data_IF_151081449138
#
_entry.id   IF_151081449138
#
_cell.length_a   1.000
_cell.length_b   1.000
_cell.length_c   1.000
_cell.angle_alpha   90.00
_cell.angle_beta   90.00
_cell.angle_gamma   90.00
#
_symmetry.space_group_name_H-M   'P 1'
#
loop_
_entity.id
_entity.type
_entity.pdbx_description
1 polymer ?
#
# COMPACT_ATOMS: atom_id res chain seq x y z
N UNK A 1 12.19 -9.16 -14.60
CA UNK A 1 10.38 -9.07 -15.31
C UNK A 1 10.23 -7.73 -15.17
N UNK A 2 9.67 -7.54 -16.51
CA UNK A 2 9.40 -6.48 -17.05
C UNK A 2 7.73 -6.46 -16.80
N UNK A 3 7.24 -5.25 -15.62
CA UNK A 3 5.72 -4.90 -15.23
C UNK A 3 5.21 -4.10 -16.44
N UNK A 4 3.68 -4.38 -16.94
CA UNK A 4 3.31 -3.77 -17.35
C UNK A 4 2.90 -2.25 -16.72
N UNK A 5 2.58 -1.23 -16.76
CA UNK A 5 2.29 -0.12 -15.97
C UNK A 5 1.14 0.64 -16.59
N UNK A 6 0.26 1.60 -15.88
CA UNK A 6 -0.78 2.02 -16.37
C UNK A 6 -0.36 2.75 -17.55
N UNK A 7 -1.29 2.74 -18.32
CA UNK A 7 -0.56 4.17 -19.84
C UNK A 7 -1.09 5.54 -19.55
N UNK A 8 -2.13 5.50 -18.67
CA UNK A 8 -2.85 6.78 -17.94
C UNK A 8 -1.73 8.05 -17.77
N UNK A 9 -0.69 7.38 -17.16
CA UNK A 9 0.15 8.11 -16.45
C UNK A 9 1.74 8.00 -16.59
N UNK A 10 2.40 9.71 -16.50
CA UNK A 10 3.58 9.54 -16.71
C UNK A 10 4.55 8.58 -15.66
N UNK A 11 5.32 7.54 -15.52
CA UNK A 11 5.36 6.94 -14.35
C UNK A 11 6.81 7.33 -13.42
N UNK A 12 6.90 7.35 -12.22
CA UNK A 12 8.43 7.51 -11.95
C UNK A 12 8.77 6.03 -11.65
N UNK A 13 9.41 5.80 -12.60
CA UNK A 13 10.47 4.68 -12.63
C UNK A 13 11.70 4.14 -11.48
N UNK A 14 12.05 5.18 -10.75
CA UNK A 14 12.59 4.85 -9.61
C UNK A 14 11.63 4.37 -8.33
N UNK A 15 10.72 5.28 -8.16
CA UNK A 15 9.73 4.81 -6.92
C UNK A 15 8.56 3.28 -7.43
N UNK A 16 8.58 3.22 -8.80
CA UNK A 16 8.08 2.28 -9.38
C UNK A 16 8.90 0.72 -9.16
N UNK A 17 10.25 1.08 -9.04
CA UNK A 17 11.21 -0.01 -9.43
C UNK A 17 10.99 -0.25 -7.49
N UNK A 18 11.31 0.68 -6.29
CA UNK A 18 11.22 0.03 -4.97
C UNK A 18 9.68 0.05 -4.59
N UNK A 19 8.86 0.51 -5.34
CA UNK A 19 7.46 -0.62 -5.14
C UNK A 19 7.16 -2.25 -5.42
N UNK A 20 7.75 -2.41 -6.57
CA UNK A 20 7.44 -3.63 -7.25
C UNK A 20 8.75 -4.44 -6.42
N UNK A 21 9.72 -3.90 -5.95
CA UNK A 21 11.05 -4.51 -4.90
C UNK A 21 10.50 -4.98 -3.38
N UNK A 22 9.77 -3.44 -3.38
CA UNK A 22 9.34 -4.20 -1.32
C UNK A 22 7.84 -5.41 -1.88
N UNK A 23 6.96 -5.29 -2.65
CA UNK A 23 5.85 -6.06 -2.92
C UNK A 23 6.91 -7.95 -3.42
N UNK A 24 8.01 -7.74 -4.01
CA UNK A 24 8.65 -9.22 -4.26
C UNK A 24 8.84 -9.55 -2.68
N UNK A 25 9.58 -8.83 -2.08
CA UNK A 25 10.13 -9.12 -0.68
C UNK A 25 9.41 -9.73 0.12
N UNK A 26 7.88 -9.10 -0.21
CA UNK A 26 6.63 -9.75 0.59
C UNK A 26 6.19 -11.09 -0.02
N UNK A 27 6.31 -10.69 -0.98
CA UNK A 27 5.64 -12.43 -1.81
C UNK A 27 7.45 -13.37 -1.72
N UNK A 28 8.52 -13.30 -1.20
CA UNK A 28 9.40 -14.15 -1.22
C UNK A 28 9.29 -14.53 0.67
N UNK A 29 8.77 -13.76 1.27
CA UNK A 29 8.67 -13.90 2.42
C UNK A 29 7.06 -14.87 2.75
N UNK A 30 6.00 -14.52 2.69
CA UNK A 30 5.13 -15.10 3.05
C UNK A 30 4.26 -15.94 1.99
N UNK A 31 3.82 -17.31 2.39
CA UNK A 31 3.53 -18.00 1.29
C UNK A 31 1.81 -17.44 0.46
N UNK A 32 1.34 -17.07 1.24
CA UNK A 32 -0.66 -16.12 0.79
C UNK A 32 -0.34 -14.78 1.42
N UNK A 33 -0.71 -13.78 0.16
CA UNK A 33 -0.67 -12.28 0.56
C UNK A 33 -1.92 -11.70 0.26
N UNK A 34 -2.77 -11.07 0.58
CA UNK A 34 -3.99 -10.52 0.19
C UNK A 34 -3.41 -8.58 0.42
N UNK A 35 -2.94 -8.43 -0.96
CA UNK A 35 -2.94 -7.12 -1.20
C UNK A 35 -4.30 -6.04 -0.52
N UNK A 36 -4.06 -5.10 -0.14
CA UNK A 36 -5.40 -3.94 0.46
C UNK A 36 -4.82 -2.39 -0.16
N UNK A 37 -5.15 -2.25 -1.16
CA UNK A 37 -5.01 -0.56 -1.39
C UNK A 37 -6.03 0.06 -0.49
N UNK A 38 -5.63 1.41 -0.13
CA UNK A 38 -6.56 2.03 0.44
C UNK A 38 -5.82 3.41 0.32
N UNK A 39 -6.95 4.38 0.07
CA UNK A 39 -6.83 6.24 -0.02
C UNK A 39 -6.54 6.74 1.02
N UNK A 40 -5.83 7.79 1.48
CA UNK A 40 -6.37 8.49 2.69
C UNK A 40 -6.40 9.99 2.07
N UNK A 41 -6.73 10.89 2.98
CA UNK A 41 -7.19 12.39 2.95
C UNK A 41 -7.46 13.03 4.20
N UNK A 42 -7.70 14.67 4.40
CA UNK A 42 -8.28 15.33 5.18
C UNK A 42 -9.71 15.71 4.60
N UNK A 43 -10.70 15.87 5.43
CA UNK A 43 -11.69 16.82 5.16
C UNK A 43 -11.51 18.04 4.81
N UNK A 44 -11.86 18.77 3.71
CA UNK A 44 -11.64 19.57 3.22
C UNK A 44 -11.75 20.83 3.95
N UNK A 45 -13.20 20.72 5.50
CA UNK A 45 -13.21 21.59 5.81
C UNK A 45 -12.40 21.68 7.14
N UNK A 46 -11.47 20.58 7.29
CA UNK A 46 -10.76 20.55 8.80
C UNK A 46 -9.43 21.29 8.64
N UNK A 47 -8.62 21.40 10.13
CA UNK A 47 -8.21 21.90 10.33
C UNK A 47 -6.65 21.89 9.72
N UNK A 48 -6.83 20.53 9.95
CA UNK A 48 -5.83 19.82 9.20
C UNK A 48 -5.51 19.82 8.00
N UNK A 49 -6.74 20.19 6.89
CA UNK A 49 -6.61 20.39 5.65
C UNK A 49 -6.45 21.92 5.34
N UNK A 50 -6.69 22.89 6.23
CA UNK A 50 -6.16 23.81 6.31
C UNK A 50 -4.78 23.98 6.49
N UNK A 51 -3.74 23.96 7.15
CA UNK A 51 -2.72 23.47 7.61
C UNK A 51 -1.76 22.70 6.79
N UNK A 52 -2.67 22.00 5.44
CA UNK A 52 -1.36 21.28 5.06
C UNK A 52 -0.25 21.96 3.83
N UNK A 53 -0.18 22.82 4.46
CA UNK A 53 1.41 23.70 4.55
C UNK A 53 2.17 23.97 5.50
N UNK A 54 2.46 23.14 6.08
CA UNK A 54 3.00 23.26 7.77
C UNK A 54 3.97 21.86 7.99
N UNK A 55 5.47 21.86 7.90
CA UNK A 55 5.80 21.06 8.30
C UNK A 55 5.56 19.33 8.76
N UNK A 56 5.62 18.51 8.57
CA UNK A 56 5.40 17.06 8.94
C UNK A 56 3.98 16.38 8.24
N UNK A 57 3.87 16.73 7.31
CA UNK A 57 2.43 16.39 6.12
C UNK A 57 2.22 15.03 6.51
N UNK A 58 3.35 13.75 6.20
CA UNK A 58 3.21 12.49 6.29
C UNK A 58 2.98 11.47 7.81
N UNK A 59 3.56 12.46 9.13
CA UNK A 59 3.96 11.76 9.95
C UNK A 59 2.26 11.39 10.70
N UNK A 60 1.49 11.84 10.10
CA UNK A 60 -0.16 10.96 10.49
C UNK A 60 -0.04 9.66 10.08
N UNK A 61 -0.04 9.82 8.46
CA UNK A 61 0.34 8.34 7.50
C UNK A 61 1.08 7.17 7.97
N UNK A 62 2.40 7.96 8.34
CA UNK A 62 3.69 7.16 8.89
C UNK A 62 3.22 6.26 10.47
N UNK A 63 2.32 7.43 11.41
CA UNK A 63 2.25 6.83 11.97
C UNK A 63 0.60 5.68 12.03
N UNK A 64 -0.17 6.10 11.13
CA UNK A 64 -1.05 4.72 10.80
C UNK A 64 -0.45 3.57 10.51
N UNK A 65 0.75 4.02 9.49
CA UNK A 65 1.16 2.51 9.03
C UNK A 65 1.70 1.73 9.91
N UNK A 66 2.78 2.33 10.85
CA UNK A 66 3.40 1.71 11.98
C UNK A 66 2.63 1.12 12.84
N UNK A 67 1.20 1.97 12.98
CA UNK A 67 0.76 1.43 14.57
C UNK A 67 -0.10 -0.14 13.80
N UNK A 68 -0.45 -0.20 12.61
CA UNK A 68 -1.60 -1.26 11.84
C UNK A 68 -0.46 -2.21 11.88
N UNK A 69 1.20 -1.76 11.25
CA UNK A 69 2.27 -2.99 11.55
C UNK A 69 2.24 -3.32 12.88
N UNK A 70 2.23 -2.61 13.94
CA UNK A 70 2.73 -3.20 15.46
C UNK A 70 1.22 -4.03 16.06
N UNK A 71 0.27 -4.18 15.37
CA UNK A 71 -1.26 -4.51 16.08
C UNK A 71 -1.56 -5.91 15.25
N UNK A 72 0.23 -6.13 14.53
CA UNK A 72 -0.19 -7.39 13.71
C UNK A 72 -1.35 -7.08 12.63
N UNK A 73 -1.80 -6.00 12.14
CA UNK A 73 -3.21 -6.12 10.94
C UNK A 73 -2.68 -6.25 9.89
N UNK A 74 -1.43 -6.19 9.86
CA UNK A 74 -0.75 -5.85 8.38
C UNK A 74 0.69 -6.80 8.38
N UNK A 75 1.21 -7.14 7.73
CA UNK A 75 2.39 -8.09 7.13
C UNK A 75 3.40 -7.00 6.84
N UNK A 76 3.11 -5.87 5.84
CA UNK A 76 3.95 -4.65 5.36
C UNK A 76 2.97 -3.98 4.79
N UNK A 77 3.46 -2.91 4.31
CA UNK A 77 2.89 -1.26 3.47
C UNK A 77 3.97 -0.74 2.82
N UNK A 78 3.32 -0.38 1.80
CA UNK A 78 4.04 1.29 1.29
C UNK A 78 2.94 2.25 1.05
N UNK A 79 3.25 3.37 1.31
CA UNK A 79 2.49 4.52 1.09
C UNK A 79 3.05 5.45 -0.27
N UNK A 80 2.77 6.09 -0.27
CA UNK A 80 3.26 7.07 -1.43
C UNK A 80 1.93 8.72 -1.22
N UNK A 81 2.90 9.64 -1.32
CA UNK A 81 2.10 10.83 -0.25
C UNK A 81 1.66 11.85 -2.05
N UNK A 82 0.87 12.50 -2.34
CA UNK A 82 0.64 13.26 -3.25
C UNK A 82 -0.20 14.39 -2.91
N UNK A 83 -0.09 15.59 -3.85
CA UNK A 83 -0.68 16.73 -3.30
C UNK A 83 -0.78 17.52 -4.34
N UNK A 84 -1.86 17.88 -4.79
CA UNK A 84 -1.88 19.28 -5.49
C UNK A 84 -3.00 20.44 -4.63
N UNK A 85 -2.83 21.92 -5.07
CA UNK A 85 -3.91 23.28 -4.77
C UNK A 85 -5.45 22.72 -4.82
N UNK A 86 -5.42 21.57 -5.65
CA UNK A 86 -6.83 21.86 -5.66
C UNK A 86 -7.93 20.85 -4.71
N UNK A 87 -6.83 19.33 -4.73
CA UNK A 87 -7.35 18.31 -3.81
C UNK A 87 -6.67 18.10 -2.07
N UNK A 88 -5.81 19.19 -2.16
CA UNK A 88 -4.88 18.98 -1.21
C UNK A 88 -4.22 17.69 -0.97
N UNK A 89 -3.44 17.54 0.00
CA UNK A 89 -2.98 16.10 0.44
C UNK A 89 -3.66 14.76 0.43
N UNK A 90 -3.19 13.98 0.08
CA UNK A 90 -3.85 12.84 -0.15
C UNK A 90 -2.43 11.61 -0.54
N UNK A 91 -2.91 10.59 0.27
CA UNK A 91 -1.83 9.26 0.75
C UNK A 91 -2.86 7.99 -0.10
N UNK A 92 -1.72 7.51 -1.13
CA UNK A 92 -1.90 5.92 -1.38
C UNK A 92 -1.70 5.44 -0.86
N UNK A 93 -1.82 4.33 0.16
CA UNK A 93 -1.64 3.04 0.64
C UNK A 93 -2.23 2.01 -0.01
N UNK A 94 -0.38 1.08 -0.25
CA UNK A 94 -0.55 -0.06 -0.30
C UNK A 94 -0.39 -1.01 0.96
N UNK A 95 -1.67 -1.89 1.63
CA UNK A 95 -1.04 -2.52 2.73
C UNK A 95 -1.01 -4.13 2.29
N UNK A 96 -0.16 -4.73 2.73
CA UNK A 96 -0.15 -6.19 2.88
C UNK A 96 -1.06 -6.89 3.78
N UNK A 97 -1.47 -8.06 3.86
CA UNK A 97 -2.53 -9.13 5.02
C UNK A 97 -1.90 -10.43 4.77
N UNK A 98 -1.68 -10.77 5.69
CA UNK A 98 -1.30 -12.12 5.92
C UNK A 98 -2.55 -13.35 5.41
N UNK A 99 -2.75 -13.61 4.06
CA UNK A 99 -3.55 -14.64 3.71
C UNK A 99 -3.74 -16.00 4.28
N UNK A 100 -2.89 -16.77 4.70
CA UNK A 100 -2.86 -17.97 5.85
C UNK A 100 -3.74 -17.37 6.84
N UNK A 101 -3.62 -16.29 7.80
CA UNK A 101 -4.03 -16.25 9.14
C UNK A 101 -5.35 -14.95 8.88
N UNK A 102 -5.58 -14.56 7.56
CA UNK A 102 -6.74 -13.78 7.28
C UNK A 102 -7.43 -14.28 5.99
N UNK A 103 -8.94 -14.35 6.51
CA UNK A 103 -9.70 -14.78 5.38
C UNK A 103 -10.30 -13.68 4.14
N UNK A 104 -10.23 -13.11 5.01
CA UNK A 104 -10.98 -11.26 4.09
C UNK A 104 -10.49 -10.28 4.56
N UNK A 105 -10.35 -9.12 3.84
CA UNK A 105 -9.68 -8.00 3.78
C UNK A 105 -10.47 -7.04 4.52
N UNK A 106 -11.97 -6.91 4.54
CA UNK A 106 -12.55 -6.14 4.94
C UNK A 106 -12.28 -5.76 6.59
N UNK A 107 -12.28 -6.91 7.35
CA UNK A 107 -12.01 -6.68 8.70
C UNK A 107 -10.69 -6.06 8.70
N UNK A 108 -10.22 -5.95 7.88
CA UNK A 108 -8.38 -5.53 8.51
C UNK A 108 -8.57 -3.91 7.72
N UNK A 109 -9.46 -3.30 6.86
CA UNK A 109 -9.68 -2.29 5.97
C UNK A 109 -10.76 -1.72 7.32
N UNK A 110 -11.78 -1.76 8.18
CA UNK A 110 -12.33 -1.69 8.82
C UNK A 110 -10.99 -1.04 9.65
N UNK A 111 -10.32 -1.61 10.92
CA UNK A 111 -9.43 -1.34 11.85
C UNK A 111 -8.34 -0.34 11.03
N UNK A 112 -8.26 -0.48 9.94
CA UNK A 112 -7.37 0.62 9.50
C UNK A 112 -7.70 2.10 9.35
N UNK A 113 -8.98 1.77 9.06
CA UNK A 113 -10.17 2.96 8.69
C UNK A 113 -10.27 4.04 10.15
N UNK A 114 -10.65 2.58 11.28
CA UNK A 114 -10.80 3.70 12.54
C UNK A 114 -9.51 3.84 13.32
N UNK A 115 -8.20 3.09 12.93
CA UNK A 115 -7.29 3.90 13.32
C UNK A 115 -6.86 5.21 12.75
N UNK A 116 -6.61 5.28 10.87
CA UNK A 116 -7.12 6.35 10.73
C UNK A 116 -7.78 7.60 11.08
N UNK A 117 -9.09 7.73 11.40
CA UNK A 117 -9.93 8.05 12.48
C UNK A 117 -9.31 8.84 13.72
N UNK A 118 -9.37 7.75 14.04
CA UNK A 118 -8.35 8.13 15.73
C UNK A 118 -7.12 9.17 15.78
N UNK A 119 -6.14 8.85 14.55
CA UNK A 119 -5.21 9.65 14.86
C UNK A 119 -5.42 11.13 14.07
N UNK A 120 -6.14 11.16 13.47
CA UNK A 120 -7.09 12.67 13.01
C UNK A 120 -8.12 12.98 13.78
N UNK A 121 -8.56 12.54 14.82
CA UNK A 121 -9.61 13.13 15.53
C UNK A 121 -10.48 13.48 14.65
N UNK A 122 -10.99 12.27 13.96
CA UNK A 122 -12.26 12.49 13.03
C UNK A 122 -11.91 13.27 11.67
N UNK A 123 -10.95 13.69 11.37
CA UNK A 123 -10.78 15.32 10.22
C UNK A 123 -10.20 14.09 9.04
N UNK A 124 -9.96 12.89 8.87
CA UNK A 124 -9.40 11.89 8.01
C UNK A 124 -10.33 11.85 7.18
N UNK A 125 -11.00 11.39 6.25
CA UNK A 125 -10.96 10.66 4.87
C UNK A 125 -10.37 9.53 4.67
N UNK A 126 -11.15 8.44 4.19
CA UNK A 126 -10.54 7.27 3.87
C UNK A 126 -11.28 6.63 2.45
N UNK A 127 -10.70 6.30 1.78
CA UNK A 127 -11.28 5.56 0.36
C UNK A 127 -10.86 3.87 0.64
N UNK A 128 -12.18 2.97 0.65
CA UNK A 128 -11.33 1.44 0.22
C UNK A 128 -11.60 0.90 -0.92
N UNK A 129 -10.32 0.82 -2.19
CA UNK A 129 -10.66 1.16 -3.34
C UNK A 129 -10.84 -0.36 -3.75
N UNK A 130 -10.93 -1.46 -3.34
CA UNK A 130 -10.88 -2.57 -3.74
C UNK A 130 -12.42 -3.57 -4.48
N UNK A 131 -13.51 -2.19 -4.72
CA UNK A 131 -14.30 -2.72 -5.41
C UNK A 131 -13.99 -1.60 -6.74
N UNK A 132 -13.59 -1.04 -7.35
CA UNK A 132 -13.48 0.44 -8.33
C UNK A 132 -13.31 -0.73 -9.66
N UNK A 133 -14.57 -0.65 -10.68
CA UNK A 133 -14.67 -1.20 -11.90
C UNK A 133 -13.46 -0.65 -12.89
N UNK A 134 -12.46 0.54 -12.53
CA UNK A 134 -11.36 0.87 -13.32
C UNK A 134 -10.38 -0.17 -12.96
N UNK A 135 -10.00 -1.21 -11.67
CA UNK A 135 -8.97 -1.79 -11.63
C UNK A 135 -9.61 -3.10 -12.32
N UNK A 136 -8.98 -3.25 -13.44
CA UNK A 136 -8.60 -4.81 -14.59
C UNK A 136 -8.61 -5.82 -13.31
N UNK A 137 -8.17 -5.75 -12.46
CA UNK A 137 -7.28 -6.65 -11.66
C UNK A 137 -8.41 -6.62 -10.09
N UNK A 138 -8.90 -7.98 -9.52
CA UNK A 138 -9.12 -8.04 -8.33
C UNK A 138 -8.30 -7.61 -7.06
N UNK A 139 -8.06 -6.74 -6.54
CA UNK A 139 -7.21 -5.84 -5.73
C UNK A 139 -6.96 -6.68 -4.11
N UNK A 140 -8.69 -7.38 -4.27
CA UNK A 140 -8.78 -8.04 -2.64
C UNK A 140 -8.40 -9.45 -2.43
N UNK A 141 -8.13 -10.44 -4.56
CA UNK A 141 -7.90 -11.83 -3.76
C UNK A 141 -6.77 -11.83 -3.34
N UNK A 142 -6.51 -13.43 -2.70
CA UNK A 142 -5.29 -13.92 -1.82
C UNK A 142 -4.19 -14.21 -3.53
N UNK A 143 -3.15 -13.99 -3.38
CA UNK A 143 -2.13 -14.13 -4.07
C UNK A 143 -0.83 -15.17 -3.13
N UNK A 144 -1.02 -15.97 -3.53
CA UNK A 144 -0.13 -17.71 -3.48
C UNK A 144 1.39 -16.80 -4.08
N UNK A 145 2.44 -17.10 -3.47
CA UNK A 145 3.77 -16.83 -4.03
C UNK A 145 3.85 -17.57 -5.21
N UNK A 146 3.26 -18.37 -5.56
CA UNK A 146 3.64 -18.96 -7.41
C UNK A 146 3.07 -17.92 -8.50
N UNK A 147 1.67 -17.39 -8.23
CA UNK A 147 0.96 -16.63 -9.04
C UNK A 147 1.63 -15.18 -9.70
N UNK A 148 2.77 -15.66 -10.58
CA UNK A 148 2.59 -14.70 -11.11
C UNK A 148 2.32 -13.84 -11.69
N UNK A 149 0.72 -14.44 -12.34
CA UNK A 149 -0.46 -13.27 -12.99
C UNK A 149 -0.59 -12.40 -11.82
N UNK A 150 -1.17 -12.56 -10.65
CA UNK A 150 -1.66 -12.30 -9.73
C UNK A 150 -0.50 -10.70 -9.30
N UNK A 151 0.38 -10.90 -9.21
CA UNK A 151 1.92 -10.11 -9.01
C UNK A 151 1.83 -8.94 -10.02
N UNK A 152 1.88 -9.50 -11.24
CA UNK A 152 1.79 -8.88 -12.45
C UNK A 152 0.74 -8.00 -12.50
N UNK A 153 -0.42 -8.15 -11.91
CA UNK A 153 -1.66 -7.98 -11.61
C UNK A 153 -1.42 -6.85 -10.95
N UNK A 154 -0.67 -7.16 -9.63
CA UNK A 154 -0.81 -5.90 -8.07
C UNK A 154 0.50 -4.92 -8.93
N UNK A 155 1.77 -5.03 -9.57
CA UNK A 155 2.68 -4.61 -10.09
C UNK A 155 1.77 -3.49 -10.83
N UNK A 156 0.88 -3.83 -11.54
CA UNK A 156 -0.19 -2.51 -12.04
C UNK A 156 -0.59 -1.69 -11.48
N UNK A 157 -1.39 -2.18 -10.24
CA UNK A 157 -1.82 -1.30 -9.22
C UNK A 157 -0.90 -0.54 -8.45
N UNK A 158 -0.09 -0.89 -8.53
CA UNK A 158 1.40 -0.16 -7.78
C UNK A 158 2.25 0.97 -8.65
N UNK A 159 1.88 0.57 -10.02
CA UNK A 159 1.80 1.75 -10.74
C UNK A 159 1.36 2.95 -10.84
N UNK A 160 0.17 3.28 -10.18
CA UNK A 160 -0.65 4.09 -10.41
C UNK A 160 -0.56 4.53 -9.22
N UNK A 161 0.81 4.06 -8.12
CA UNK A 161 0.67 5.05 -6.47
C UNK A 161 2.44 5.94 -7.35
N UNK A 162 2.97 5.20 -8.36
CA UNK A 162 3.99 5.83 -8.80
C UNK A 162 3.55 6.66 -9.83
N UNK A 163 2.58 7.12 -10.15
CA UNK A 163 2.72 8.40 -11.36
C UNK A 163 3.16 9.81 -10.51
N UNK A 164 3.87 9.99 -11.47
CA UNK A 164 4.16 11.56 -11.13
C UNK A 164 3.08 13.26 -11.12
N UNK A 165 2.19 12.75 -11.87
CA UNK A 165 1.13 13.70 -11.71
C UNK A 165 0.81 13.56 -10.26
N UNK A 166 -0.06 14.61 -9.58
CA UNK A 166 -0.12 14.92 -8.32
C UNK A 166 0.53 15.42 -7.24
N UNK A 167 1.80 15.96 -7.56
CA UNK A 167 3.29 16.16 -7.06
C UNK A 167 3.28 17.55 -6.96
N UNK A 168 2.64 18.30 -7.14
CA UNK A 168 2.69 19.64 -7.65
C UNK A 168 3.79 20.86 -6.78
N UNK A 169 3.59 19.93 -5.27
CA UNK A 169 4.85 21.09 -4.23
C UNK A 169 5.85 20.13 -3.76
N UNK A 170 6.01 18.76 -4.38
CA UNK A 170 7.14 18.11 -3.68
C UNK A 170 8.03 18.04 -5.16
N UNK A 171 9.55 18.81 -4.79
CA UNK A 171 10.70 18.29 -5.49
C UNK A 171 11.40 17.12 -5.68
N UNK A 172 10.80 15.96 -4.78
CA UNK A 172 10.55 14.59 -4.69
C UNK A 172 9.49 13.83 -4.40
N UNK A 173 9.13 12.68 -5.14
CA UNK A 173 8.34 11.55 -4.52
C UNK A 173 8.77 11.24 -3.20
N UNK A 174 7.42 11.84 -2.27
CA UNK A 174 7.55 11.20 -0.79
C UNK A 174 6.62 10.16 -0.53
N UNK A 175 7.53 9.28 -0.23
CA UNK A 175 7.19 7.93 0.03
C UNK A 175 7.58 6.99 1.34
N UNK A 176 6.69 5.81 2.28
CA UNK A 176 7.61 5.31 2.87
C UNK A 176 7.14 3.44 2.36
N UNK A 177 7.98 2.66 2.73
CA UNK A 177 7.96 0.96 2.97
C UNK A 177 8.41 0.54 3.99
N UNK A 178 7.17 -0.37 4.58
CA UNK A 178 7.77 -1.26 5.94
C UNK A 178 9.01 -1.94 5.47
N UNK A 179 10.00 -2.47 6.44
CA UNK A 179 11.08 -2.98 6.13
C UNK A 179 10.37 -4.43 6.60
N UNK A 180 10.93 -5.50 5.50
CA UNK A 180 10.41 -6.94 4.96
C UNK A 180 11.94 -7.50 5.91
N UNK A 181 11.58 -8.54 6.75
CA UNK A 181 12.82 -9.24 7.35
C UNK A 181 12.84 -10.44 6.00
N UNK A 182 14.11 -10.76 5.78
CA UNK A 182 14.44 -11.94 5.33
C UNK A 182 13.46 -13.17 5.63
N UNK A 183 13.19 -14.62 5.01
CA UNK A 183 13.14 -15.82 6.10
C UNK A 183 14.09 -16.36 6.60
N UNK A 184 13.73 -16.43 7.83
CA UNK A 184 14.94 -17.23 8.40
C UNK A 184 14.91 -18.53 8.31
N UNK A 185 16.26 -18.42 8.59
CA UNK A 185 16.49 -20.95 7.50
C UNK A 185 15.49 -21.50 8.20
N UNK A 186 15.06 -21.51 8.75
CA UNK A 186 13.97 -22.55 9.82
C UNK A 186 12.83 -23.02 9.46
N UNK A 187 13.23 -24.28 8.38
CA UNK A 187 12.02 -25.02 7.20
C UNK A 187 12.84 -26.35 7.88
N UNK A 188 11.52 -27.15 7.98
CA UNK A 188 12.31 -28.22 7.97
C UNK A 188 12.39 -28.90 6.89
N UNK A 189 14.15 -29.31 6.25
CA UNK A 189 13.56 -29.54 4.95
C UNK A 189 12.39 -30.87 4.41
N UNK A 190 11.94 -30.13 2.92
CA UNK A 190 10.93 -31.10 2.50
C UNK A 190 11.94 -32.05 1.75
N UNK A 191 12.26 -33.26 1.72
CA UNK A 191 12.59 -34.59 1.05
C UNK A 191 11.81 -34.52 0.27
N UNK A 192 11.92 -34.54 -0.92
CA UNK A 192 11.05 -35.29 -2.03
C UNK A 192 11.61 -36.45 -2.20
N UNK A 193 10.63 -37.29 -1.54
CA UNK A 193 11.05 -38.60 -2.14
C UNK A 193 10.66 -38.70 -3.59
N UNK A 194 11.40 -39.18 -4.17
CA UNK A 194 11.55 -39.52 -6.11
C UNK A 194 10.84 -40.28 -6.18
N UNK A 195 10.02 -40.31 -7.21
CA UNK A 195 9.40 -42.00 -7.75
C UNK A 195 9.31 -41.37 -9.36
#
# INVERSE_FOLDING_TARGET
MTYRTNPNYTIDDELFQKLTNHMKRIRDRYSDVIPLRMDFAYKTTSKRYADRYRDRWDMDMYRLAERVLRMSTVIGYAWVMEFTYQHGLHFHAMFYLDGQRKRNCYRSARVIAEEWRSITDGEGIFENCQKKAYHKVNGARCLHYSDRKGYRDLAFILSYLAKQEQKEACEASVYWLSEIKPRGRGGRPHIRSGR
#
